data_IF_924663619082
#
_entry.id   IF_924663619082
#
_cell.length_a   1.000
_cell.length_b   1.000
_cell.length_c   1.000
_cell.angle_alpha   90.00
_cell.angle_beta   90.00
_cell.angle_gamma   90.00
#
_symmetry.space_group_name_H-M   'P 1'
#
loop_
_entity.id
_entity.type
_entity.pdbx_description
1 polymer ?
#
# COMPACT_ATOMS: atom_id res chain seq x y z
N UNK A 1 47.94 21.72 1.72
CA UNK A 1 46.93 21.67 2.46
C UNK A 1 45.52 21.46 1.90
N UNK A 2 45.15 20.69 1.29
CA UNK A 2 44.09 19.87 1.66
C UNK A 2 43.22 19.88 1.49
N UNK A 3 42.02 18.79 0.63
CA UNK A 3 41.29 19.06 -0.10
C UNK A 3 39.80 19.46 0.88
N UNK A 4 38.67 20.02 0.68
CA UNK A 4 37.28 19.91 0.83
C UNK A 4 36.92 18.80 -0.19
N UNK A 5 36.54 17.80 1.02
CA UNK A 5 36.06 16.53 -0.19
C UNK A 5 34.41 16.48 0.56
N UNK A 6 33.55 17.44 -0.02
CA UNK A 6 31.99 17.04 0.20
C UNK A 6 31.56 16.40 -0.64
N UNK A 7 31.81 14.54 -0.36
CA UNK A 7 31.24 13.70 -1.95
C UNK A 7 29.89 13.60 -1.08
N UNK A 8 28.44 14.25 -1.74
CA UNK A 8 27.00 13.71 -1.70
C UNK A 8 27.24 12.37 -1.76
N UNK A 9 27.08 11.80 -0.85
CA UNK A 9 27.11 9.98 -0.87
C UNK A 9 25.44 9.71 -1.10
N UNK A 10 25.42 9.61 -2.17
CA UNK A 10 24.39 9.44 -3.09
C UNK A 10 23.82 8.30 -2.76
N UNK A 11 23.09 7.88 -1.86
CA UNK A 11 22.44 6.23 -1.33
C UNK A 11 21.95 5.47 -2.79
N UNK A 12 22.86 4.89 -3.15
CA UNK A 12 22.87 3.54 -3.84
C UNK A 12 21.86 2.86 -2.87
N UNK A 13 20.26 2.75 -3.17
CA UNK A 13 19.01 2.20 -3.05
C UNK A 13 17.75 2.04 -3.83
N UNK A 14 17.86 1.10 -4.51
CA UNK A 14 16.66 0.67 -5.40
C UNK A 14 15.33 1.75 -6.02
N UNK A 15 15.36 1.46 -6.85
CA UNK A 15 14.78 2.35 -7.55
C UNK A 15 13.31 2.38 -6.90
N UNK A 16 12.13 3.09 -7.06
CA UNK A 16 11.55 3.09 -6.61
C UNK A 16 10.30 1.61 -7.20
N UNK A 17 10.06 0.82 -5.79
CA UNK A 17 9.29 -0.58 -6.32
C UNK A 17 7.93 0.29 -6.61
N UNK A 18 7.97 -0.53 -7.84
CA UNK A 18 6.73 -0.40 -8.96
C UNK A 18 5.54 -1.67 -8.69
N UNK A 19 4.22 -1.68 -8.38
CA UNK A 19 3.67 -2.79 -8.58
C UNK A 19 2.01 -2.14 -9.77
N UNK A 20 1.91 -2.92 -11.07
CA UNK A 20 1.47 -2.44 -12.07
C UNK A 20 1.60 -0.96 -12.10
N UNK A 21 0.60 -0.05 -12.06
CA UNK A 21 0.58 1.12 -12.49
C UNK A 21 0.99 2.16 -11.18
N UNK A 22 1.30 1.35 -10.20
CA UNK A 22 1.40 2.49 -8.64
C UNK A 22 2.87 2.70 -8.49
N UNK A 23 3.17 3.61 -7.98
CA UNK A 23 4.80 3.52 -7.30
C UNK A 23 4.71 3.36 -5.76
N UNK A 24 4.88 2.15 -5.69
CA UNK A 24 5.04 2.21 -3.64
C UNK A 24 5.80 2.96 -3.14
N UNK A 25 4.98 3.76 -2.17
CA UNK A 25 5.69 4.46 -1.40
C UNK A 25 5.79 4.17 0.27
N UNK A 26 6.40 4.48 1.58
CA UNK A 26 6.40 4.02 2.97
C UNK A 26 5.41 3.42 3.50
N UNK A 27 5.26 2.66 4.16
CA UNK A 27 4.60 2.10 4.88
C UNK A 27 3.73 3.00 5.84
N UNK A 28 2.13 3.28 6.40
CA UNK A 28 1.53 4.25 6.94
C UNK A 28 0.89 3.23 7.73
N UNK A 29 0.86 2.15 7.59
CA UNK A 29 0.31 1.53 9.04
C UNK A 29 0.56 -0.35 8.63
N UNK A 30 1.00 -0.46 10.14
CA UNK A 30 0.85 -2.03 10.17
C UNK A 30 0.02 -2.53 10.71
N UNK A 31 -0.85 -3.83 10.38
CA UNK A 31 -1.41 -4.79 11.56
C UNK A 31 -1.01 -5.73 11.18
N UNK A 32 -1.80 -6.83 12.48
CA UNK A 32 -1.16 -8.08 12.62
C UNK A 32 -1.01 -9.14 11.40
N UNK A 33 -1.69 -9.30 9.76
CA UNK A 33 -2.02 -9.62 8.92
C UNK A 33 -1.66 -9.01 7.69
N UNK A 34 -1.53 -7.97 7.79
CA UNK A 34 -1.58 -6.81 6.78
C UNK A 34 -0.62 -5.69 7.47
N UNK A 35 -0.07 -5.43 5.79
CA UNK A 35 0.93 -3.83 6.23
C UNK A 35 0.18 -2.85 5.15
N UNK A 36 -0.10 -1.59 5.35
CA UNK A 36 -0.75 -0.99 4.88
C UNK A 36 0.73 0.07 4.05
N UNK A 37 0.54 0.26 2.78
CA UNK A 37 1.41 1.54 2.39
C UNK A 37 0.56 2.63 1.18
N UNK A 38 1.46 3.36 1.82
CA UNK A 38 0.59 4.75 0.76
C UNK A 38 1.60 4.26 -1.00
N UNK A 39 0.87 4.79 -1.65
CA UNK A 39 1.55 4.89 -3.17
C UNK A 39 0.96 5.67 -4.10
N UNK A 40 1.10 6.22 -4.87
CA UNK A 40 0.44 7.08 -6.04
C UNK A 40 0.56 6.03 -7.53
N UNK A 41 -0.76 6.42 -8.08
CA UNK A 41 -1.21 5.94 -9.10
C UNK A 41 -0.48 6.87 -10.30
N UNK A 42 0.43 6.51 -10.93
CA UNK A 42 1.61 7.11 -12.24
C UNK A 42 0.50 8.12 -13.11
N UNK A 43 -0.58 7.69 -13.91
CA UNK A 43 -1.26 8.07 -15.09
C UNK A 43 -1.83 9.53 -13.98
N UNK A 44 -2.83 8.99 -12.94
CA UNK A 44 -3.53 10.06 -12.52
C UNK A 44 -2.70 11.20 -11.35
N UNK A 45 -1.87 10.40 -11.14
CA UNK A 45 -1.12 10.78 -9.93
C UNK A 45 -1.69 11.08 -8.10
N UNK A 46 -2.78 10.02 -8.33
CA UNK A 46 -3.65 9.75 -7.05
C UNK A 46 -3.54 9.31 -6.25
N UNK A 47 -2.68 9.90 -4.89
CA UNK A 47 -2.60 9.05 -3.77
C UNK A 47 -3.31 7.89 -3.30
N UNK A 48 -3.22 6.38 -2.98
CA UNK A 48 -3.95 5.72 -2.77
C UNK A 48 -3.24 4.91 -1.48
N UNK A 49 -4.05 4.65 -0.19
CA UNK A 49 -3.43 3.09 0.58
C UNK A 49 -3.67 1.65 -0.20
N UNK A 50 -2.68 0.74 -0.11
CA UNK A 50 -2.66 -0.40 -0.74
C UNK A 50 -2.26 -1.32 0.38
N UNK A 51 -3.46 -2.29 1.19
CA UNK A 51 -3.26 -3.06 2.01
C UNK A 51 -2.72 -4.63 1.41
N UNK A 52 -2.11 -4.56 2.22
CA UNK A 52 -0.92 -6.14 1.66
C UNK A 52 -1.57 -6.96 2.44
N UNK A 53 -2.18 -7.98 2.31
CA UNK A 53 -2.22 -9.25 3.58
C UNK A 53 -1.14 -10.67 3.55
N UNK A 54 -0.75 -10.89 3.96
CA UNK A 54 -0.12 -12.26 4.01
C UNK A 54 -0.75 -13.80 4.34
N UNK A 55 -1.05 -14.30 3.41
CA UNK A 55 -2.05 -15.32 3.19
C UNK A 55 -1.22 -16.79 3.72
N UNK A 56 0.26 -16.66 4.22
CA UNK A 56 0.80 -17.24 5.59
C UNK A 56 0.57 -17.68 6.45
N UNK A 57 -0.31 -16.39 7.25
CA UNK A 57 -0.55 -16.17 8.22
C UNK A 57 -1.72 -16.26 8.72
N UNK A 58 -2.83 -16.59 7.87
CA UNK A 58 -4.03 -16.52 7.39
C UNK A 58 -5.20 -17.79 8.30
N UNK A 59 -5.15 -18.01 9.28
CA UNK A 59 -6.22 -18.98 9.80
C UNK A 59 -7.88 -18.81 8.97
N UNK A 60 -8.61 -19.75 9.15
CA UNK A 60 -9.92 -19.78 8.61
C UNK A 60 -10.83 -18.36 9.25
N UNK A 61 -10.27 -18.26 10.55
CA UNK A 61 -11.07 -17.03 11.22
C UNK A 61 -10.60 -15.81 10.55
N UNK A 62 -9.15 -15.43 10.13
CA UNK A 62 -9.25 -14.39 9.83
C UNK A 62 -8.90 -13.93 8.21
N UNK A 63 -9.20 -15.11 7.90
CA UNK A 63 -9.78 -15.34 6.14
C UNK A 63 -10.89 -14.65 6.28
N UNK A 64 -11.64 -15.42 7.22
CA UNK A 64 -13.24 -15.02 6.99
C UNK A 64 -13.69 -13.53 7.71
N UNK A 65 -12.86 -12.59 8.91
CA UNK A 65 -12.85 -11.04 9.14
C UNK A 65 -12.05 -10.36 7.29
N UNK A 66 -11.60 -10.73 6.92
CA UNK A 66 -11.23 -10.21 5.45
C UNK A 66 -12.31 -10.18 4.78
N UNK A 67 -12.77 -11.38 4.36
CA UNK A 67 -14.04 -11.44 3.02
C UNK A 67 -15.38 -10.76 3.94
N UNK A 68 -15.82 -10.60 4.83
CA UNK A 68 -16.21 -9.33 5.53
C UNK A 68 -15.95 -8.13 5.55
N UNK A 69 -14.34 -7.65 5.42
CA UNK A 69 -14.28 -6.48 5.35
C UNK A 69 -14.36 -6.00 4.19
N UNK A 70 -14.25 -7.01 3.22
CA UNK A 70 -13.86 -6.41 1.76
C UNK A 70 -15.66 -6.44 1.58
N UNK A 71 -16.90 -7.40 2.12
CA UNK A 71 -18.02 -6.95 1.60
C UNK A 71 -18.70 -5.74 1.99
N UNK A 72 -18.53 -5.39 3.33
CA UNK A 72 -18.74 -4.03 4.05
C UNK A 72 -17.98 -3.23 3.17
N UNK A 73 -16.97 -3.03 2.82
CA UNK A 73 -16.27 -2.44 1.92
C UNK A 73 -17.04 -2.05 0.29
N UNK A 74 -17.24 -3.14 -0.36
CA UNK A 74 -18.32 -3.12 -1.63
C UNK A 74 -19.20 -2.17 -1.58
N UNK A 75 -20.15 -2.56 -0.01
CA UNK A 75 -21.51 -1.60 -0.05
C UNK A 75 -21.28 0.07 0.75
N UNK A 76 -20.61 0.45 1.20
CA UNK A 76 -20.08 1.96 1.55
C UNK A 76 -19.67 2.00 0.57
N UNK A 77 -20.93 3.25 -0.05
CA UNK A 77 -20.26 4.74 -0.96
C UNK A 77 -20.60 5.75 -0.20
N UNK A 78 -20.11 6.69 0.73
CA UNK A 78 -20.16 8.20 0.92
C UNK A 78 -18.83 8.88 0.53
N UNK A 79 -19.11 10.06 0.17
CA UNK A 79 -18.13 11.38 0.30
C UNK A 79 -16.94 11.40 1.31
N UNK A 80 -17.08 11.12 2.65
CA UNK A 80 -16.27 10.73 4.08
C UNK A 80 -15.58 9.47 4.20
N UNK A 81 -16.16 8.42 3.39
CA UNK A 81 -15.62 6.93 4.04
C UNK A 81 -14.65 6.66 2.90
N UNK A 82 -14.28 5.72 3.01
CA UNK A 82 -12.33 5.22 2.78
C UNK A 82 -13.29 4.37 1.50
N UNK A 83 -13.22 4.22 0.29
CA UNK A 83 -13.33 3.56 -1.29
C UNK A 83 -12.19 2.65 -1.52
N UNK A 84 -12.86 1.20 -1.53
CA UNK A 84 -12.30 -0.04 -2.26
C UNK A 84 -12.48 0.44 -3.69
N UNK A 85 -11.18 0.49 -4.09
CA UNK A 85 -11.01 0.92 -5.93
C UNK A 85 -11.35 -0.93 -6.61
N UNK A 86 -10.30 -1.59 -5.82
CA UNK A 86 -9.79 -2.67 -6.59
C UNK A 86 -8.82 -3.64 -5.76
N UNK A 87 -9.52 -4.96 -6.08
CA UNK A 87 -9.14 -6.37 -5.11
C UNK A 87 -8.30 -7.06 -6.32
N UNK A 88 -6.90 -7.00 -6.20
CA UNK A 88 -6.45 -8.33 -7.17
C UNK A 88 -5.50 -8.82 -6.05
N UNK A 89 -6.34 -10.57 -6.24
CA UNK A 89 -5.86 -11.86 -5.61
C UNK A 89 -5.08 -11.47 -4.16
N UNK A 90 -4.67 -10.68 -3.33
CA UNK A 90 -4.02 -10.45 -2.26
C UNK A 90 -3.62 -8.70 -1.87
N UNK A 91 -4.22 -7.90 -2.19
CA UNK A 91 -4.00 -5.96 -2.80
C UNK A 91 -5.12 -5.67 -2.38
N UNK A 92 -5.70 -4.62 -1.69
CA UNK A 92 -6.52 -3.98 -1.47
C UNK A 92 -5.99 -2.82 -1.94
N UNK A 93 -6.46 -1.70 -2.81
CA UNK A 93 -6.52 -0.04 -3.31
C UNK A 93 -7.61 0.48 -2.32
N UNK A 94 -7.24 1.38 -1.77
CA UNK A 94 -8.16 2.18 -1.19
C UNK A 94 -7.93 3.92 -1.11
N UNK A 95 -8.67 4.83 -1.77
CA UNK A 95 -8.73 5.89 -1.73
C UNK A 95 -8.13 6.67 -0.40
N UNK A 96 -7.29 7.56 -0.09
CA UNK A 96 -7.23 7.66 1.32
C UNK A 96 -7.89 9.50 0.80
#
# INVERSE_FOLDING_TARGET
MAADRAGGKEKAGIGPVRVGYYEMERTIGKGNFAVVKLATHIATKTKVAIKIVDKSQLDEDNLGKIYREIEIMKLLRHPHIIRLYQVSSLQFFKRI
#
